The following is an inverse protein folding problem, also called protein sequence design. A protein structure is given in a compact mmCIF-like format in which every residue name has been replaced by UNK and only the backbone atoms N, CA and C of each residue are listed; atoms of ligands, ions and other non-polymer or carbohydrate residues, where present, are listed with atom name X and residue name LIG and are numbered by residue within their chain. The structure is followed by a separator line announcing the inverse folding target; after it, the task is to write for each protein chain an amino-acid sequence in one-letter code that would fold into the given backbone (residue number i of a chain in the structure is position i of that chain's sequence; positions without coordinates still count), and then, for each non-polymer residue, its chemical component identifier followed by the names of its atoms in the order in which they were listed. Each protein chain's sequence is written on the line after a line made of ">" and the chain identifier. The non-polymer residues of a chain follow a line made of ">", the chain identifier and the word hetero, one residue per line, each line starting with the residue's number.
data_IF_091552349453
#
_entry.id   IF_091552349453
#
_cell.length_a   1.000
_cell.length_b   1.000
_cell.length_c   1.000
_cell.angle_alpha   90.00
_cell.angle_beta   90.00
_cell.angle_gamma   90.00
#
_symmetry.space_group_name_H-M   'P 1'
#
loop_
_entity.id
_entity.type
_entity.pdbx_description
1 polymer ?
#
# COMPACT_ATOMS: atom_id res chain seq x y z
N UNK A 1 -19.49 41.11 29.00
CA UNK A 1 -20.40 40.46 27.46
C UNK A 1 -21.54 41.37 27.17
N UNK A 2 -21.89 42.02 26.26
CA UNK A 2 -22.93 42.84 26.31
C UNK A 2 -24.37 41.96 25.90
N UNK A 3 -24.97 42.24 25.29
CA UNK A 3 -26.21 41.46 25.29
C UNK A 3 -26.27 41.38 23.48
N UNK A 4 -25.60 42.47 23.02
CA UNK A 4 -25.24 42.68 21.56
C UNK A 4 -24.59 42.08 20.94
N UNK A 5 -23.26 41.82 21.89
CA UNK A 5 -22.04 40.98 21.26
C UNK A 5 -22.74 39.16 21.36
N UNK A 6 -23.81 39.09 22.23
CA UNK A 6 -24.24 37.79 22.31
C UNK A 6 -24.65 37.49 20.91
N UNK A 7 -25.56 38.48 20.72
CA UNK A 7 -26.52 38.45 19.19
C UNK A 7 -25.44 37.94 18.20
N UNK A 8 -24.92 38.86 17.82
CA UNK A 8 -23.66 39.38 16.71
C UNK A 8 -23.27 38.39 16.42
N UNK A 9 -22.68 37.01 18.20
CA UNK A 9 -21.91 36.05 17.74
C UNK A 9 -22.78 35.19 17.23
N UNK A 10 -24.13 34.97 17.21
CA UNK A 10 -25.29 33.76 17.23
C UNK A 10 -25.41 33.45 15.98
N UNK A 11 -25.43 35.19 14.92
CA UNK A 11 -26.10 35.65 13.75
C UNK A 11 -24.56 34.97 13.12
N UNK A 12 -23.08 35.13 13.60
CA UNK A 12 -22.33 34.50 12.95
C UNK A 12 -22.27 32.96 13.30
N UNK A 13 -22.17 32.35 13.63
CA UNK A 13 -22.42 30.88 14.14
C UNK A 13 -23.03 30.24 13.02
N UNK A 14 -24.50 31.09 13.11
CA UNK A 14 -25.67 30.25 12.22
C UNK A 14 -25.28 30.73 10.32
N UNK A 15 -24.38 31.64 10.67
CA UNK A 15 -23.98 32.06 9.12
C UNK A 15 -22.90 31.09 8.57
N UNK A 16 -21.80 30.33 9.79
CA UNK A 16 -20.97 29.47 9.30
C UNK A 16 -21.54 28.14 9.43
N UNK A 17 -22.63 28.03 10.58
CA UNK A 17 -23.47 26.38 9.90
C UNK A 17 -23.99 26.47 8.66
N UNK A 18 -24.14 27.67 8.08
CA UNK A 18 -25.05 27.79 6.42
C UNK A 18 -23.97 27.37 5.55
N UNK A 19 -22.49 28.38 5.78
CA UNK A 19 -21.81 27.77 4.86
C UNK A 19 -21.00 26.18 5.19
N UNK A 20 -21.04 26.01 6.39
CA UNK A 20 -20.70 24.38 6.47
C UNK A 20 -21.61 23.23 5.51
N UNK A 21 -22.51 24.05 5.86
CA UNK A 21 -23.94 22.73 5.56
C UNK A 21 -23.36 22.96 3.78
N UNK A 22 -23.91 24.19 3.23
CA UNK A 22 -23.57 24.21 1.71
C UNK A 22 -22.15 23.91 0.85
N UNK A 23 -20.66 23.67 1.99
CA UNK A 23 -19.56 23.15 1.68
C UNK A 23 -20.03 21.19 1.41
N UNK A 24 -20.69 20.88 2.62
CA UNK A 24 -20.72 19.72 2.77
C UNK A 24 -21.44 19.37 1.40
N UNK A 25 -23.00 19.96 0.98
CA UNK A 25 -24.02 19.42 0.11
C UNK A 25 -22.84 19.81 -1.12
N UNK A 26 -22.07 20.65 -1.50
CA UNK A 26 -21.16 20.62 -2.62
C UNK A 26 -20.22 19.25 -2.74
N UNK A 27 -19.65 19.04 -1.62
CA UNK A 27 -18.57 17.90 -2.00
C UNK A 27 -19.76 16.40 -1.63
N UNK A 28 -20.80 16.48 -1.10
CA UNK A 28 -22.21 15.27 -1.34
C UNK A 28 -22.58 15.08 -2.38
N UNK A 29 -22.54 15.76 -3.52
CA UNK A 29 -22.96 16.12 -4.70
C UNK A 29 -21.71 15.64 -5.99
N UNK A 30 -20.53 15.87 -5.73
CA UNK A 30 -19.42 16.03 -6.31
C UNK A 30 -19.37 14.40 -6.89
N UNK A 31 -19.45 14.02 -8.17
CA UNK A 31 -19.33 12.64 -8.21
C UNK A 31 -18.20 11.32 -8.06
N UNK A 32 -16.77 12.58 -7.42
CA UNK A 32 -15.79 12.08 -6.99
C UNK A 32 -15.44 12.91 -5.78
N UNK A 33 -15.63 13.13 -4.60
CA UNK A 33 -15.36 13.68 -3.11
C UNK A 33 -13.46 14.15 -3.01
N UNK A 34 -13.02 13.03 -3.74
CA UNK A 34 -11.63 12.43 -3.93
C UNK A 34 -11.59 12.37 -5.38
N UNK A 35 -10.83 13.09 -5.92
CA UNK A 35 -10.42 12.78 -6.98
C UNK A 35 -9.21 11.91 -6.49
N UNK A 36 -9.09 10.67 -7.04
CA UNK A 36 -7.97 9.73 -6.46
C UNK A 36 -6.97 10.18 -7.85
N UNK A 37 -6.40 10.54 -7.63
CA UNK A 37 -5.33 11.15 -8.26
C UNK A 37 -4.15 10.23 -9.09
N UNK A 38 -4.59 9.27 -9.47
CA UNK A 38 -3.98 8.04 -10.39
C UNK A 38 -2.88 8.56 -10.77
N UNK A 39 -1.80 8.44 -10.50
CA UNK A 39 -0.62 8.79 -11.50
C UNK A 39 -0.62 8.04 -12.64
N UNK A 40 -0.86 9.15 -13.45
CA UNK A 40 -0.76 8.94 -15.13
C UNK A 40 1.03 9.02 -14.83
N UNK A 41 1.84 8.13 -15.88
CA UNK A 41 2.51 8.01 -16.26
C UNK A 41 3.40 9.47 -16.93
N UNK A 42 2.46 10.07 -17.84
CA UNK A 42 2.84 11.28 -18.90
C UNK A 42 2.78 12.72 -17.45
N UNK A 43 2.32 12.64 -16.67
CA UNK A 43 2.12 13.55 -15.19
C UNK A 43 3.51 13.20 -14.36
N UNK A 44 3.58 11.94 -14.22
CA UNK A 44 4.75 11.76 -13.72
C UNK A 44 5.91 12.22 -14.02
N UNK A 45 6.11 11.99 -15.53
CA UNK A 45 6.66 12.25 -16.62
C UNK A 45 7.38 13.41 -16.76
N UNK A 46 6.11 14.75 -16.55
CA UNK A 46 5.95 15.80 -16.46
C UNK A 46 6.89 16.44 -15.29
N UNK A 47 6.26 16.48 -14.43
CA UNK A 47 6.88 16.34 -12.98
C UNK A 47 8.37 16.18 -12.59
N UNK A 48 8.59 15.07 -13.22
CA UNK A 48 9.92 14.46 -13.46
C UNK A 48 11.46 15.33 -13.85
N UNK A 49 10.75 16.06 -15.32
CA UNK A 49 11.34 17.04 -15.94
C UNK A 49 11.44 18.19 -15.34
N UNK A 50 10.48 18.76 -14.88
CA UNK A 50 9.96 20.17 -14.42
C UNK A 50 11.63 20.19 -12.93
N UNK A 51 11.51 18.80 -12.09
CA UNK A 51 12.44 18.78 -11.63
C UNK A 51 13.63 18.42 -12.19
N UNK A 52 14.00 18.44 -13.16
CA UNK A 52 15.41 18.61 -13.63
C UNK A 52 16.12 16.87 -13.70
N UNK A 53 15.43 15.62 -13.53
CA UNK A 53 15.42 14.30 -13.31
C UNK A 53 15.22 13.85 -14.49
N UNK A 54 15.35 12.43 -14.59
CA UNK A 54 15.26 11.14 -15.59
C UNK A 54 14.74 9.98 -14.94
N UNK A 55 13.63 9.01 -15.59
CA UNK A 55 12.79 8.13 -15.20
C UNK A 55 12.65 7.39 -16.13
N UNK A 56 13.61 6.08 -15.80
CA UNK A 56 13.42 4.97 -16.39
C UNK A 56 13.02 3.73 -16.15
N UNK A 57 12.29 2.83 -16.82
CA UNK A 57 11.59 1.72 -16.71
C UNK A 57 12.37 0.34 -16.90
N UNK A 58 12.53 -0.23 -15.73
CA UNK A 58 13.64 -1.34 -16.15
C UNK A 58 12.15 -2.57 -15.35
N UNK A 59 13.25 -4.07 -15.68
CA UNK A 59 12.13 -5.18 -15.37
C UNK A 59 11.79 -5.04 -14.03
N UNK A 60 12.70 -4.81 -13.11
CA UNK A 60 12.55 -5.21 -11.70
C UNK A 60 10.97 -3.61 -11.17
N UNK A 61 11.07 -2.45 -11.84
CA UNK A 61 10.36 -1.14 -11.10
C UNK A 61 10.72 -0.42 -12.44
N UNK A 62 11.29 1.02 -11.20
CA UNK A 62 11.41 2.21 -12.02
C UNK A 62 12.87 2.62 -11.46
N UNK A 63 13.74 3.21 -12.40
CA UNK A 63 14.80 4.13 -11.87
C UNK A 63 14.57 5.46 -12.20
N UNK A 64 14.62 6.47 -11.04
CA UNK A 64 15.01 7.66 -10.79
C UNK A 64 16.60 8.13 -10.77
N UNK A 65 16.92 8.68 -11.98
CA UNK A 65 18.45 9.21 -11.74
C UNK A 65 18.34 11.03 -11.60
N UNK A 66 18.97 11.46 -11.14
CA UNK A 66 19.23 12.86 -11.57
C UNK A 66 21.29 13.03 -11.51
N UNK A 67 21.77 13.35 -12.64
CA UNK A 67 23.03 13.31 -12.64
C UNK A 67 23.85 11.90 -12.28
N UNK A 68 24.78 12.11 -11.62
CA UNK A 68 25.11 10.72 -11.06
C UNK A 68 24.25 10.01 -9.80
N UNK A 69 23.31 10.85 -9.01
CA UNK A 69 22.84 9.47 -8.30
C UNK A 69 21.52 8.92 -8.92
N UNK A 70 21.52 7.50 -8.50
CA UNK A 70 20.26 7.38 -8.73
C UNK A 70 19.39 6.37 -7.89
N UNK A 71 18.16 6.12 -8.00
CA UNK A 71 17.17 5.49 -6.81
C UNK A 71 16.03 4.47 -7.73
N UNK A 72 16.26 3.39 -7.26
CA UNK A 72 15.02 2.18 -7.60
C UNK A 72 13.57 2.59 -6.99
N UNK A 73 12.10 2.48 -7.55
CA UNK A 73 11.56 2.23 -6.71
C UNK A 73 10.90 1.74 -7.92
N UNK A 74 9.70 0.34 -6.84
CA UNK A 74 8.93 -0.61 -7.45
C UNK A 74 7.94 -0.05 -8.03
N UNK A 75 7.11 1.10 -7.38
CA UNK A 75 6.27 1.26 -7.80
C UNK A 75 5.94 2.78 -8.63
N UNK A 76 5.75 3.18 -9.37
CA UNK A 76 5.45 4.73 -10.25
C UNK A 76 4.49 5.39 -9.13
N UNK A 77 3.89 4.97 -8.27
CA UNK A 77 3.20 5.95 -7.50
C UNK A 77 4.18 6.42 -6.11
N UNK A 78 5.39 5.55 -5.67
CA UNK A 78 6.36 5.79 -4.99
C UNK A 78 6.69 7.07 -5.25
N UNK A 79 6.88 6.96 -6.82
CA UNK A 79 7.97 8.49 -7.21
C UNK A 79 7.08 9.82 -7.34
N UNK A 80 5.34 9.44 -7.31
CA UNK A 80 4.45 10.39 -7.69
C UNK A 80 4.02 10.62 -6.02
N UNK A 81 4.26 10.48 -5.32
CA UNK A 81 3.91 10.87 -3.64
C UNK A 81 5.49 11.72 -3.36
N UNK A 82 6.16 11.38 -3.96
CA UNK A 82 7.86 11.99 -3.50
C UNK A 82 8.19 13.14 -4.00
N UNK A 83 7.24 13.08 -5.13
CA UNK A 83 7.37 14.29 -6.24
C UNK A 83 6.17 15.51 -5.73
N UNK A 84 5.23 14.77 -5.05
CA UNK A 84 3.87 15.96 -4.62
C UNK A 84 4.26 16.84 -3.37
N UNK A 85 5.86 16.70 -2.64
CA UNK A 85 6.22 17.30 -1.71
C UNK A 85 7.03 17.99 -2.15
N UNK A 86 6.79 19.52 -1.61
CA UNK A 86 7.61 20.50 -1.92
C UNK A 86 8.65 20.66 -1.18
N UNK A 87 10.10 21.20 -1.30
CA UNK A 87 11.20 21.45 -0.80
C UNK A 87 11.66 19.81 -0.02
N UNK A 88 12.20 18.98 -1.07
CA UNK A 88 12.97 17.48 -0.10
C UNK A 88 14.08 18.18 -0.65
N UNK A 89 15.41 17.45 0.19
CA UNK A 89 16.44 17.47 0.45
C UNK A 89 16.73 15.92 -0.37
N UNK A 90 18.05 16.47 -1.00
CA UNK A 90 18.54 15.19 -2.13
C UNK A 90 19.31 14.06 -2.12
N UNK A 91 19.52 14.25 -0.21
CA UNK A 91 20.48 13.44 0.42
C UNK A 91 18.97 12.15 1.12
N UNK A 92 17.75 12.90 0.62
CA UNK A 92 16.56 12.00 1.59
C UNK A 92 16.12 11.12 0.51
N UNK A 93 16.32 11.89 -1.11
CA UNK A 93 15.79 10.91 -2.06
C UNK A 93 16.85 10.57 -2.67
N UNK A 94 17.97 10.63 -2.61
CA UNK A 94 19.26 9.56 -3.34
C UNK A 94 20.06 9.34 -1.97
N UNK A 95 20.37 8.55 -0.97
CA UNK A 95 21.14 8.40 0.02
C UNK A 95 22.68 7.88 -1.09
N UNK A 96 23.53 8.15 -0.12
CA UNK A 96 24.77 8.46 -0.36
C UNK A 96 25.34 6.95 -0.15
N UNK A 97 24.86 6.14 0.56
CA UNK A 97 24.74 4.61 0.24
C UNK A 97 24.25 3.96 0.64
N UNK A 98 23.43 3.27 -0.27
CA UNK A 98 22.51 2.01 -0.08
C UNK A 98 23.38 1.06 -0.22
N UNK A 99 24.44 0.39 0.86
CA UNK A 99 24.69 -1.01 0.80
C UNK A 99 23.35 -1.88 0.76
N UNK A 100 23.54 -3.02 -0.46
CA UNK A 100 22.68 -3.77 -0.41
C UNK A 100 22.16 -4.46 0.17
N UNK A 101 20.86 -4.03 0.87
CA UNK A 101 20.19 -4.80 2.25
C UNK A 101 20.33 -6.38 1.65
N UNK A 102 21.20 -7.77 2.60
CA UNK A 102 20.64 -8.86 1.89
C UNK A 102 19.05 -9.21 1.93
N UNK A 103 18.69 -9.74 0.89
CA UNK A 103 17.54 -10.37 0.45
C UNK A 103 16.78 -11.34 1.85
N UNK A 104 16.19 -10.65 2.27
CA UNK A 104 16.03 -11.95 3.52
C UNK A 104 14.91 -12.93 2.61
N UNK A 105 15.56 -14.02 2.52
CA UNK A 105 14.87 -14.98 1.60
C UNK A 105 13.62 -15.19 2.13
N UNK A 106 12.47 -14.65 1.80
CA UNK A 106 11.25 -15.42 2.33
C UNK A 106 11.17 -16.82 2.47
N UNK A 107 11.02 -17.63 3.68
CA UNK A 107 10.46 -18.77 4.21
C UNK A 107 9.75 -18.86 3.05
N UNK A 108 10.30 -20.07 2.18
CA UNK A 108 9.41 -20.68 1.28
C UNK A 108 8.34 -20.98 1.88
N UNK A 109 6.67 -20.94 1.59
CA UNK A 109 5.63 -20.96 2.46
C UNK A 109 5.64 -22.42 1.53
N UNK A 110 4.94 -23.22 3.14
CA UNK A 110 4.57 -24.62 2.37
C UNK A 110 3.51 -25.02 1.85
N UNK A 111 3.82 -25.71 1.05
CA UNK A 111 2.68 -26.01 -0.18
C UNK A 111 1.18 -26.40 0.99
N UNK A 112 0.26 -25.73 0.65
CA UNK A 112 -1.19 -26.47 0.85
C UNK A 112 -1.32 -27.81 -0.01
N UNK A 113 -1.55 -28.86 0.35
CA UNK A 113 -2.18 -29.75 -0.44
C UNK A 113 -2.92 -29.75 -1.64
N UNK A 114 -3.16 -29.87 -2.54
CA UNK A 114 -3.89 -29.94 -3.57
C UNK A 114 -5.41 -30.21 -3.26
N UNK A 115 -6.24 -30.13 -3.00
CA UNK A 115 -7.85 -30.23 -2.78
C UNK A 115 -8.22 -31.38 -3.55
N UNK A 116 -7.47 -32.43 -4.84
CA UNK A 116 -7.64 -33.56 -5.35
C UNK A 116 -6.98 -34.48 -4.58
N UNK A 117 -6.09 -34.73 -3.78
CA UNK A 117 -5.74 -35.42 -2.82
C UNK A 117 -6.99 -36.46 -2.45
N UNK A 118 -7.37 -37.61 -3.11
CA UNK A 118 -8.66 -38.64 -2.26
C UNK A 118 -8.48 -38.57 -1.16
N UNK A 119 -9.80 -38.08 -0.18
CA UNK A 119 -9.83 -38.91 1.32
C UNK A 119 -10.07 -40.32 0.76
N UNK A 120 -8.75 -41.03 0.62
CA UNK A 120 -8.65 -42.88 0.99
C UNK A 120 -9.57 -43.36 1.84
N UNK A 121 -11.05 -43.83 1.40
CA UNK A 121 -11.82 -44.39 2.43
C UNK A 121 -10.86 -45.52 3.68
N UNK A 122 -10.43 -45.23 4.46
CA UNK A 122 -9.57 -46.31 5.89
C UNK A 122 -10.73 -46.51 6.33
N UNK A 123 -11.57 -47.19 6.61
CA UNK A 123 -12.78 -48.26 7.01
C UNK A 123 -12.47 -49.53 6.22
N UNK A 124 -11.14 -50.13 6.75
CA UNK A 124 -10.46 -51.47 6.93
C UNK A 124 -11.15 -51.49 8.54
N UNK A 125 -12.16 -52.30 8.49
CA UNK A 125 -13.20 -52.66 9.98
C UNK A 125 -12.48 -53.98 9.90
N UNK A 126 -11.28 -54.06 10.71
CA UNK A 126 -10.78 -55.24 10.91
C UNK A 126 -11.19 -55.90 11.95
N UNK A 127 -12.17 -56.67 11.76
CA UNK A 127 -12.52 -58.07 12.90
C UNK A 127 -11.29 -58.81 13.58
N UNK A 128 -11.37 -57.89 14.80
CA UNK A 128 -10.43 -58.62 15.54
C UNK A 128 -11.09 -60.11 16.50
N UNK A 129 -11.49 -61.41 15.80
CA UNK A 129 -11.18 -62.45 16.07
C UNK A 129 -9.69 -62.87 16.93
N UNK A 130 -10.31 -62.94 18.03
CA UNK A 130 -8.63 -63.14 18.97
C UNK A 130 -8.27 -64.75 18.80
N UNK A 131 -7.05 -64.63 18.85
CA UNK A 131 -6.01 -65.44 19.43
C UNK A 131 -4.55 -64.93 19.40
N UNK A 132 -4.37 -64.82 20.69
CA UNK A 132 -3.04 -64.60 21.21
C UNK A 132 -1.92 -65.53 20.39
N UNK A 133 -1.15 -64.89 19.66
CA UNK A 133 0.34 -65.85 19.60
C UNK A 133 1.36 -64.80 20.38
N UNK A 134 1.94 -65.63 21.69
CA UNK A 134 3.55 -65.21 22.11
C UNK A 134 4.08 -65.78 21.09
N UNK A 135 5.23 -64.65 21.11
CA UNK A 135 6.46 -65.13 20.42
C UNK A 135 7.08 -65.20 21.52
N UNK A 136 8.11 -66.51 21.29
CA UNK A 136 9.26 -67.11 21.86
C UNK A 136 10.15 -67.64 21.54
N UNK A 137 11.60 -67.15 21.22
CA UNK A 137 12.73 -67.41 20.31
C UNK A 137 13.41 -68.13 21.62
N UNK A 138 13.60 -69.74 20.66
CA UNK A 138 14.13 -70.87 21.78
C UNK A 138 14.31 -72.14 20.55
#
# INVERSE_FOLDING_TARGET
>A
MSQDELRALRERVAELEQQLKAAENTIKRAKNPDPVERPTLKRVLKLVRDACMTLVRTASGWVLSLGNKQRKFRRLFDIWELLLVDDWLLSEIFPESEQPRPRSRKAAQPRLPHRNEAIAPSYQVAWWQGRVYQKAYG
#
